data_IF_735814680682
#
_entry.id   IF_735814680682
#
_cell.length_a   1.000
_cell.length_b   1.000
_cell.length_c   1.000
_cell.angle_alpha   90.00
_cell.angle_beta   90.00
_cell.angle_gamma   90.00
#
_symmetry.space_group_name_H-M   'P 1'
#
loop_
_entity.id
_entity.type
_entity.pdbx_description
1 polymer ?
#
# COMPACT_ATOMS: atom_id res chain seq x y z
N UNK A 1 -14.13 -11.03 5.69
CA UNK A 1 -14.14 -9.51 4.89
C UNK A 1 -12.76 -8.99 6.11
N UNK A 2 -11.75 -8.90 5.82
CA UNK A 2 -10.41 -8.47 6.22
C UNK A 2 -11.01 -6.71 6.53
N UNK A 3 -11.41 -6.31 6.14
CA UNK A 3 -11.83 -4.54 6.18
C UNK A 3 -12.82 -4.56 7.49
N UNK A 4 -13.66 -5.53 8.10
CA UNK A 4 -14.78 -5.74 8.89
C UNK A 4 -13.74 -6.20 10.12
N UNK A 5 -12.76 -6.49 10.26
CA UNK A 5 -11.53 -6.85 11.44
C UNK A 5 -11.32 -6.13 12.74
N UNK A 6 -11.23 -6.22 13.62
CA UNK A 6 -10.62 -5.33 14.48
C UNK A 6 -9.05 -6.31 14.28
N UNK A 7 -8.21 -4.90 14.97
CA UNK A 7 -6.98 -5.25 14.99
C UNK A 7 -6.21 -6.55 15.68
N UNK A 8 -6.73 -6.83 16.62
CA UNK A 8 -6.67 -7.96 17.46
C UNK A 8 -7.24 -9.40 16.45
N UNK A 9 -8.68 -9.43 16.05
CA UNK A 9 -8.34 -10.21 15.25
C UNK A 9 -8.04 -10.41 14.09
N UNK A 10 -7.89 -9.88 12.90
CA UNK A 10 -6.99 -9.48 12.11
C UNK A 10 -5.40 -10.20 12.26
N UNK A 11 -5.04 -9.92 13.43
CA UNK A 11 -3.81 -10.39 13.71
C UNK A 11 -3.39 -11.53 13.87
N UNK A 12 -4.69 -12.18 15.11
CA UNK A 12 -4.53 -13.44 15.17
C UNK A 12 -5.13 -14.29 13.61
N UNK A 13 -5.66 -14.17 12.96
CA UNK A 13 -6.23 -14.55 11.74
C UNK A 13 -4.86 -14.87 10.82
N UNK A 14 -4.12 -13.69 10.92
CA UNK A 14 -3.21 -13.89 9.92
C UNK A 14 -2.18 -14.52 10.81
N UNK A 15 -1.89 -15.08 11.68
CA UNK A 15 -0.83 -15.93 12.71
C UNK A 15 -1.22 -17.14 12.61
N UNK A 16 -2.96 -17.71 12.45
CA UNK A 16 -3.58 -18.77 11.61
C UNK A 16 -3.15 -19.51 10.89
N UNK A 17 -3.14 -20.87 10.64
CA UNK A 17 -2.27 -21.46 9.54
C UNK A 17 -3.87 -21.74 8.87
N UNK A 18 -4.24 -20.86 7.56
CA UNK A 18 -5.29 -20.86 7.09
C UNK A 18 -5.40 -20.14 6.00
N UNK A 19 -5.79 -20.08 4.82
CA UNK A 19 -5.54 -19.48 3.62
C UNK A 19 -5.71 -18.18 3.13
N UNK A 20 -6.48 -17.63 4.47
CA UNK A 20 -6.93 -16.10 4.45
C UNK A 20 -6.88 -15.62 5.50
N UNK A 21 -6.61 -14.37 6.04
CA UNK A 21 -5.63 -13.25 5.62
C UNK A 21 -4.42 -14.15 5.32
N UNK A 22 -3.43 -13.52 3.92
CA UNK A 22 -2.11 -13.44 3.89
C UNK A 22 -0.95 -12.77 3.74
N UNK A 23 -0.16 -12.86 2.89
CA UNK A 23 0.97 -11.42 2.88
C UNK A 23 0.67 -10.58 1.99
N UNK A 24 -0.63 -11.23 1.70
CA UNK A 24 -1.07 -9.66 0.71
C UNK A 24 -1.95 -8.68 1.28
N UNK A 25 -2.95 -9.07 2.40
CA UNK A 25 -3.65 -8.77 3.17
C UNK A 25 -2.60 -8.06 4.07
N UNK A 26 -1.56 -8.39 4.72
CA UNK A 26 -1.01 -7.77 5.68
C UNK A 26 -0.32 -6.24 4.54
N UNK A 27 -0.11 -6.43 3.85
CA UNK A 27 0.84 -5.43 2.76
C UNK A 27 -0.33 -4.36 2.72
N UNK A 28 -1.91 -4.84 2.08
CA UNK A 28 -2.86 -3.65 1.97
C UNK A 28 -3.00 -3.33 3.75
N UNK A 29 -3.24 -3.56 4.61
CA UNK A 29 -3.39 -3.40 6.05
C UNK A 29 -2.10 -2.59 6.28
N UNK A 30 -0.79 -2.62 6.05
CA UNK A 30 0.47 -1.91 6.40
C UNK A 30 0.54 -0.59 5.99
N UNK A 31 -0.31 -0.44 4.35
CA UNK A 31 -0.17 0.45 3.20
C UNK A 31 -1.25 1.45 3.95
N UNK A 32 -2.58 0.89 4.49
CA UNK A 32 -3.40 1.70 4.77
C UNK A 32 -3.04 1.85 5.90
N UNK A 33 -1.92 1.68 7.28
CA UNK A 33 -1.76 2.36 8.19
C UNK A 33 -0.66 3.29 7.72
N UNK A 34 0.03 3.29 6.92
CA UNK A 34 1.22 4.53 6.76
C UNK A 34 0.37 5.50 6.15
N UNK A 35 -0.98 5.58 5.07
CA UNK A 35 -1.25 6.54 4.27
C UNK A 35 -2.14 7.19 5.62
N UNK A 36 -3.17 6.88 6.68
CA UNK A 36 -3.54 7.19 7.62
C UNK A 36 -2.72 7.87 8.04
N UNK A 37 -1.15 7.53 8.86
CA UNK A 37 -0.59 8.06 9.53
C UNK A 37 -0.17 9.54 9.08
N UNK A 38 0.52 9.44 7.74
CA UNK A 38 0.58 10.82 6.74
C UNK A 38 -0.58 11.43 6.50
N UNK A 39 -1.78 11.19 6.54
CA UNK A 39 -3.18 12.03 6.29
C UNK A 39 -3.48 12.80 7.77
N UNK A 40 -3.12 12.06 8.87
CA UNK A 40 -3.05 12.29 10.15
C UNK A 40 -2.13 13.38 10.11
N UNK A 41 -0.84 13.34 9.64
CA UNK A 41 0.22 14.63 9.80
C UNK A 41 -0.58 16.17 8.60
N UNK A 42 -0.81 15.82 7.35
CA UNK A 42 -1.74 16.58 6.83
C UNK A 42 -2.47 17.45 7.64
N UNK A 43 -3.74 16.54 7.98
CA UNK A 43 -4.83 17.20 8.89
C UNK A 43 -4.19 18.13 10.13
N UNK A 44 -3.25 17.68 10.91
CA UNK A 44 -2.76 18.67 11.54
C UNK A 44 -1.64 19.42 11.48
N UNK A 45 -1.59 20.08 9.74
CA UNK A 45 -0.61 21.23 8.93
C UNK A 45 -2.18 22.44 8.69
N UNK A 46 -3.11 22.56 9.20
CA UNK A 46 -4.29 23.15 8.62
C UNK A 46 -4.65 24.32 9.78
N UNK A 47 -3.78 24.77 10.50
CA UNK A 47 -3.82 26.21 11.21
C UNK A 47 -3.71 27.11 10.69
N UNK A 48 -4.22 28.25 11.35
CA UNK A 48 -3.86 29.98 10.92
C UNK A 48 -2.96 30.49 10.19
N UNK A 49 -1.91 29.89 10.93
CA UNK A 49 -0.42 30.06 10.36
C UNK A 49 -0.37 29.39 8.63
N UNK A 50 -0.42 27.87 8.74
CA UNK A 50 -0.34 27.39 7.90
C UNK A 50 -0.77 27.49 6.28
N UNK A 51 -2.52 28.11 6.73
CA UNK A 51 -2.96 28.75 5.47
C UNK A 51 -2.59 29.78 4.83
N UNK A 52 -2.12 30.99 6.20
CA UNK A 52 -1.05 32.09 5.29
C UNK A 52 -0.20 31.85 4.96
N UNK A 53 0.64 30.52 4.76
CA UNK A 53 1.80 30.13 4.14
C UNK A 53 1.51 29.03 3.08
N UNK A 54 0.29 28.67 2.61
CA UNK A 54 -0.12 28.07 1.83
C UNK A 54 0.19 26.61 2.19
N UNK A 55 0.57 26.01 3.72
CA UNK A 55 0.74 24.76 3.61
C UNK A 55 -0.26 24.18 3.37
N UNK A 56 -1.33 24.70 4.12
CA UNK A 56 -3.10 23.81 4.25
C UNK A 56 -2.98 23.23 2.94
N UNK A 57 -3.32 24.00 1.79
CA UNK A 57 -2.88 23.87 0.77
C UNK A 57 -2.98 22.40 0.41
N UNK A 58 -1.41 22.19 0.27
CA UNK A 58 -0.25 21.55 0.15
C UNK A 58 -0.96 20.01 1.19
N UNK A 59 -1.46 20.27 2.30
CA UNK A 59 -2.03 19.13 2.86
C UNK A 59 -3.33 18.51 2.49
N UNK A 60 -4.62 19.65 2.08
CA UNK A 60 -5.04 19.64 1.28
C UNK A 60 -5.06 18.58 0.51
N UNK A 61 -4.26 18.75 -0.71
CA UNK A 61 -3.79 18.17 -1.59
C UNK A 61 -3.47 16.45 -1.57
N UNK A 62 -2.45 16.41 -0.31
CA UNK A 62 -2.37 15.42 0.16
C UNK A 62 -3.29 14.37 0.52
N UNK A 63 -4.25 15.07 1.44
CA UNK A 63 -5.54 14.66 1.98
C UNK A 63 -6.01 13.66 0.86
N UNK A 64 -6.29 14.48 0.23
CA UNK A 64 -7.26 14.56 -1.50
C UNK A 64 -6.29 12.88 -2.10
N UNK A 65 -5.61 12.76 -2.20
CA UNK A 65 -4.64 11.68 -2.74
C UNK A 65 -4.59 10.50 -1.95
N UNK A 66 -4.23 10.60 -0.67
CA UNK A 66 -4.53 9.43 0.65
C UNK A 66 -5.78 9.10 0.27
N UNK A 67 -6.28 7.44 -0.32
CA UNK A 67 -7.47 6.63 -0.22
C UNK A 67 -7.06 5.89 0.54
N UNK A 68 -7.72 6.06 2.02
CA UNK A 68 -6.89 5.14 3.13
C UNK A 68 -7.82 3.70 2.76
N UNK A 69 -9.27 3.50 2.55
CA UNK A 69 -10.04 2.50 2.46
C UNK A 69 -9.83 1.95 0.73
N UNK A 70 -9.53 3.03 0.14
CA UNK A 70 -9.56 1.72 -1.01
C UNK A 70 -7.99 1.11 -1.12
N UNK A 71 -7.16 1.38 -0.67
CA UNK A 71 -6.21 0.67 0.22
C UNK A 71 -5.86 -0.36 0.88
N UNK A 72 -7.08 -0.48 2.27
CA UNK A 72 -7.51 -1.23 2.84
C UNK A 72 -8.38 -1.92 1.93
N UNK A 73 -9.20 -1.85 0.61
CA UNK A 73 -9.87 -3.05 -0.28
C UNK A 73 -9.06 -3.72 -0.95
N UNK A 74 -7.50 -3.57 -0.86
CA UNK A 74 -7.40 -4.17 -1.31
C UNK A 74 -6.53 -5.62 -0.75
N UNK A 75 -7.16 -5.59 0.36
CA UNK A 75 -6.75 -6.83 1.20
C UNK A 75 -7.98 -8.11 1.09
N UNK A 76 -9.03 -7.70 0.47
CA UNK A 76 -10.18 -8.03 0.84
C UNK A 76 -9.84 -8.93 -0.83
N UNK A 77 -9.37 -7.61 -1.82
CA UNK A 77 -8.91 -7.88 -3.24
C UNK A 77 -8.32 -8.99 -3.32
N UNK A 78 -7.20 -9.35 -2.42
CA UNK A 78 -6.12 -10.46 -2.35
C UNK A 78 -7.10 -11.29 -2.18
N UNK A 79 -7.55 -11.40 -0.79
CA UNK A 79 -8.68 -12.62 -0.68
C UNK A 79 -9.17 -13.71 -1.75
N UNK A 80 -9.92 -12.59 -2.38
CA UNK A 80 -11.08 -13.23 -3.27
C UNK A 80 -9.96 -13.41 -4.73
N UNK A 81 -8.94 -12.95 -4.76
CA UNK A 81 -8.37 -13.23 -6.11
C UNK A 81 -7.34 -14.72 -5.75
N UNK A 82 -7.14 -14.80 -4.64
CA UNK A 82 -6.56 -16.40 -4.05
C UNK A 82 -7.60 -17.21 -4.09
N UNK A 83 -8.77 -17.12 -3.29
CA UNK A 83 -10.39 -17.94 -3.62
C UNK A 83 -9.88 -18.41 -5.10
N UNK A 84 -10.44 -17.52 -6.21
CA UNK A 84 -10.00 -17.36 -7.15
C UNK A 84 -9.32 -18.76 -8.44
N UNK A 85 -8.28 -18.30 -7.79
CA UNK A 85 -6.60 -19.06 -8.26
C UNK A 85 -6.95 -20.71 -7.69
N UNK A 86 -7.22 -20.68 -6.27
CA UNK A 86 -7.57 -22.08 -5.81
C UNK A 86 -8.30 -23.01 -6.20
N UNK A 87 -9.74 -22.15 -7.24
CA UNK A 87 -10.68 -23.16 -7.79
C UNK A 87 -9.93 -22.69 -9.11
N UNK A 88 -9.60 -22.28 -9.69
CA UNK A 88 -8.86 -22.25 -11.20
C UNK A 88 -7.90 -24.05 -10.96
N UNK A 89 -7.48 -24.32 -9.67
CA UNK A 89 -6.37 -25.28 -10.18
C UNK A 89 -7.25 -26.44 -9.64
N UNK A 90 -8.12 -26.91 -8.96
CA UNK A 90 -9.44 -27.58 -8.46
C UNK A 90 -10.14 -27.78 -10.19
N UNK A 91 -10.16 -27.15 -10.99
CA UNK A 91 -11.25 -27.42 -11.82
C UNK A 91 -10.53 -27.74 -13.19
N UNK A 92 -11.04 -28.84 -13.34
CA UNK A 92 -10.37 -29.51 -14.82
C UNK A 92 -10.97 -28.82 -15.90
N UNK A 93 -12.30 -28.33 -15.97
CA UNK A 93 -13.13 -28.29 -16.87
C UNK A 93 -12.85 -27.16 -17.29
N UNK A 94 -12.36 -26.07 -16.64
CA UNK A 94 -12.11 -24.31 -16.87
C UNK A 94 -11.41 -24.64 -18.10
N UNK A 95 -11.79 -23.41 -18.72
CA UNK A 95 -10.39 -23.50 -20.01
C UNK A 95 -9.35 -22.74 -20.03
N UNK A 96 -8.16 -22.57 -20.65
CA UNK A 96 -7.00 -22.18 -20.39
C UNK A 96 -6.89 -20.38 -20.51
N UNK A 97 -8.14 -20.04 -21.27
CA UNK A 97 -8.50 -18.71 -21.47
C UNK A 97 -9.24 -18.10 -20.02
N UNK A 98 -10.06 -18.92 -19.32
CA UNK A 98 -10.59 -18.62 -18.24
C UNK A 98 -9.45 -18.71 -16.81
N UNK A 99 -8.44 -19.67 -16.79
CA UNK A 99 -7.31 -19.65 -15.95
C UNK A 99 -6.14 -18.20 -16.01
N UNK A 100 -5.90 -18.38 -17.78
CA UNK A 100 -5.42 -17.25 -17.74
C UNK A 100 -6.00 -15.48 -17.02
N UNK A 101 -7.29 -15.84 -17.15
CA UNK A 101 -7.76 -14.50 -16.95
C UNK A 101 -8.11 -14.49 -15.44
N UNK A 102 -7.62 -15.08 -14.81
CA UNK A 102 -7.91 -15.42 -13.17
C UNK A 102 -5.99 -15.49 -12.49
N UNK A 103 -5.54 -15.65 -13.20
CA UNK A 103 -3.89 -15.64 -12.79
C UNK A 103 -3.44 -14.24 -13.23
N UNK A 104 -3.84 -13.07 -14.39
CA UNK A 104 -3.94 -11.89 -14.56
C UNK A 104 -4.43 -11.30 -13.49
N UNK A 105 -5.69 -11.75 -13.26
CA UNK A 105 -5.92 -10.91 -11.57
C UNK A 105 -5.34 -10.95 -10.39
N UNK A 106 -4.97 -12.21 -10.19
CA UNK A 106 -4.63 -12.45 -8.91
C UNK A 106 -3.05 -11.57 -9.30
N UNK A 107 -2.38 -11.29 -10.48
CA UNK A 107 -1.12 -10.22 -10.29
C UNK A 107 -1.51 -9.06 -10.29
N UNK A 108 -2.57 -8.68 -10.84
CA UNK A 108 -2.88 -7.41 -10.87
C UNK A 108 -2.94 -6.59 -9.28
N UNK A 109 -3.64 -7.18 -8.32
CA UNK A 109 -4.13 -6.61 -6.70
C UNK A 109 -2.70 -5.93 -6.22
N UNK A 110 -1.60 -7.31 -6.41
CA UNK A 110 -0.28 -6.41 -5.58
C UNK A 110 -0.06 -6.01 -6.02
N UNK A 111 0.03 -5.71 -7.68
CA UNK A 111 1.21 -4.74 -8.42
C UNK A 111 0.16 -3.24 -8.71
N UNK A 112 -0.96 -3.25 -8.55
CA UNK A 112 -1.13 -2.12 -7.88
C UNK A 112 -1.38 -1.68 -6.86
N UNK A 113 -1.38 -2.36 -5.66
CA UNK A 113 -0.83 -2.19 -4.35
C UNK A 113 0.85 -1.26 -4.28
N UNK A 114 1.61 -2.02 -5.04
CA UNK A 114 3.22 -1.55 -5.15
C UNK A 114 3.19 -0.02 -5.98
N UNK A 115 2.47 0.37 -7.32
CA UNK A 115 2.34 1.33 -7.95
C UNK A 115 1.07 2.33 -6.90
N UNK A 116 0.72 2.20 -5.60
CA UNK A 116 -0.73 3.50 -5.03
C UNK A 116 0.76 3.36 -4.06
N UNK A 117 1.50 2.69 -3.33
CA UNK A 117 2.56 2.87 -2.44
C UNK A 117 3.93 3.95 -2.75
N UNK A 118 3.55 3.16 -3.71
CA UNK A 118 4.84 4.65 -4.48
C UNK A 118 4.17 5.87 -4.74
N UNK A 119 3.26 6.39 -4.89
CA UNK A 119 2.58 7.28 -5.79
C UNK A 119 2.27 7.97 -4.37
N UNK A 120 1.80 7.47 -3.21
CA UNK A 120 1.65 8.17 -2.48
C UNK A 120 2.75 8.19 -1.19
N UNK A 121 3.86 7.83 -1.05
CA UNK A 121 5.27 8.11 -0.85
C UNK A 121 5.64 9.29 -1.34
N UNK A 122 6.01 9.64 -2.96
CA UNK A 122 5.79 10.96 -3.04
C UNK A 122 5.24 12.02 -2.89
N UNK A 123 3.62 11.86 -2.62
CA UNK A 123 2.92 12.66 -2.39
C UNK A 123 3.40 12.72 -1.02
N UNK A 124 3.90 12.22 -0.23
CA UNK A 124 4.08 12.53 1.17
C UNK A 124 5.61 13.37 0.89
N UNK A 125 6.26 12.87 0.21
CA UNK A 125 7.89 13.60 0.32
C UNK A 125 7.39 14.81 -0.08
N UNK A 126 6.56 15.30 -1.19
CA UNK A 126 6.44 16.24 -1.26
C UNK A 126 5.51 17.45 -0.36
N UNK A 127 4.89 16.97 0.30
CA UNK A 127 4.10 17.61 1.18
C UNK A 127 5.65 17.51 3.04
N UNK A 128 6.46 16.97 3.20
CA UNK A 128 7.13 17.43 4.19
C UNK A 128 7.68 18.41 4.27
N UNK A 129 8.07 19.64 3.43
CA UNK A 129 8.72 20.62 3.55
C UNK A 129 7.67 22.10 4.09
N UNK A 130 6.32 21.66 3.78
CA UNK A 130 5.02 22.75 4.19
C UNK A 130 4.53 21.59 5.43
N UNK A 131 4.60 20.30 5.87
CA UNK A 131 4.67 20.26 7.07
C UNK A 131 4.49 20.67 8.55
N UNK A 132 3.28 21.00 9.53
CA UNK A 132 3.80 21.29 10.67
C UNK A 132 5.18 20.40 11.01
N UNK A 133 6.21 21.31 11.68
CA UNK A 133 6.90 20.72 11.97
C UNK A 133 7.00 19.88 13.72
N UNK A 134 5.84 19.85 14.54
CA UNK A 134 5.71 19.60 15.57
C UNK A 134 4.97 17.96 15.41
N UNK A 135 4.53 17.51 13.82
CA UNK A 135 3.98 16.36 13.77
C UNK A 135 4.93 15.44 12.13
N UNK A 136 5.37 16.28 11.90
CA UNK A 136 6.45 16.01 10.68
C UNK A 136 6.90 14.30 10.79
N UNK A 137 7.53 13.84 12.00
CA UNK A 137 7.78 12.45 12.21
C UNK A 137 6.82 11.58 12.19
N UNK A 138 5.16 12.06 12.09
CA UNK A 138 4.40 11.12 11.96
C UNK A 138 4.08 10.73 10.20
N UNK A 139 4.29 12.13 9.79
CA UNK A 139 4.26 12.05 8.12
C UNK A 139 5.49 10.71 7.24
N UNK A 140 6.57 11.24 8.15
CA UNK A 140 8.17 10.62 7.76
C UNK A 140 7.63 8.87 8.08
N UNK A 141 7.32 8.34 9.59
CA UNK A 141 6.47 7.17 9.49
C UNK A 141 5.55 6.62 8.53
N UNK A 142 4.99 7.03 7.73
CA UNK A 142 3.66 7.14 6.91
C UNK A 142 4.51 6.48 5.76
N UNK A 143 5.42 7.48 5.26
CA UNK A 143 6.68 6.88 4.77
C UNK A 143 7.32 5.31 4.63
N UNK A 144 7.91 5.39 5.71
CA UNK A 144 8.51 3.93 5.80
C UNK A 144 7.33 3.05 6.15
N UNK A 145 6.07 2.93 6.59
CA UNK A 145 4.78 1.83 6.61
C UNK A 145 4.53 1.99 5.37
N UNK A 146 4.79 3.04 4.31
CA UNK A 146 4.30 2.53 3.21
C UNK A 146 5.53 1.84 1.90
N UNK A 147 6.64 2.12 2.29
CA UNK A 147 7.85 1.61 1.85
C UNK A 147 8.07 -0.09 2.28
N UNK A 148 7.63 -0.56 3.25
CA UNK A 148 7.13 -1.60 4.52
C UNK A 148 6.21 -1.94 3.35
N UNK A 149 5.37 -1.65 3.29
CA UNK A 149 3.83 -2.28 2.84
C UNK A 149 3.95 -2.35 0.88
N UNK A 150 5.43 -1.67 0.25
CA UNK A 150 5.28 -1.77 -1.17
C UNK A 150 6.19 -2.81 -1.36
N UNK A 151 7.03 -2.80 -0.57
CA UNK A 151 8.35 -4.17 -0.54
C UNK A 151 7.14 -5.70 -0.27
N UNK A 152 6.64 -5.38 0.63
CA UNK A 152 5.90 -6.95 0.56
C UNK A 152 4.53 -7.33 -0.39
N UNK A 153 3.87 -6.18 -0.79
CA UNK A 153 3.08 -6.57 -2.07
C UNK A 153 3.93 -6.74 -3.34
N UNK A 154 5.52 -6.46 -3.26
CA UNK A 154 6.24 -6.80 -4.27
C UNK A 154 6.20 -8.36 -4.40
N UNK A 155 6.54 -8.63 -3.06
CA UNK A 155 6.87 -10.20 -2.90
C UNK A 155 5.56 -11.14 -3.39
N UNK A 156 4.34 -10.86 -2.97
CA UNK A 156 3.61 -11.02 -3.58
C UNK A 156 2.62 -11.16 -4.78
N UNK A 157 3.37 -10.05 -5.87
CA UNK A 157 3.06 -9.89 -7.18
C UNK A 157 4.41 -11.27 -7.43
N UNK A 158 5.60 -11.40 -7.26
CA UNK A 158 6.80 -12.45 -7.34
C UNK A 158 5.98 -13.99 -6.92
N UNK A 159 4.93 -14.21 -6.13
CA UNK A 159 4.23 -15.66 -5.99
C UNK A 159 3.90 -15.76 -7.77
N UNK A 160 2.98 -14.81 -8.54
CA UNK A 160 2.21 -14.95 -9.26
C UNK A 160 2.60 -14.38 -10.64
N UNK A 161 4.21 -14.81 -10.62
CA UNK A 161 5.07 -14.95 -11.49
C UNK A 161 4.81 -13.96 -12.87
N UNK A 162 5.01 -12.72 -12.47
CA UNK A 162 5.25 -11.41 -13.45
C UNK A 162 6.36 -11.78 -14.57
N UNK A 163 5.63 -11.07 -15.91
CA UNK A 163 6.61 -10.56 -17.07
C UNK A 163 7.64 -10.33 -16.59
N UNK A 164 8.53 -9.67 -17.25
CA UNK A 164 9.85 -9.36 -17.02
C UNK A 164 9.76 -7.55 -16.74
N UNK A 165 9.29 -7.25 -17.64
CA UNK A 165 9.04 -5.83 -17.99
C UNK A 165 7.84 -4.94 -16.87
N UNK A 166 7.17 -5.68 -15.82
CA UNK A 166 6.11 -6.02 -15.00
C UNK A 166 6.92 -5.76 -13.76
N UNK A 167 8.01 -6.48 -13.52
CA UNK A 167 8.90 -6.87 -12.86
C UNK A 167 9.98 -5.73 -12.45
N UNK A 168 10.52 -5.37 -13.35
CA UNK A 168 11.63 -4.38 -13.86
C UNK A 168 10.89 -3.18 -13.53
N UNK A 169 10.02 -3.09 -13.76
CA UNK A 169 9.26 -1.37 -13.25
C UNK A 169 9.08 -1.73 -11.99
N UNK A 170 8.67 -2.49 -11.05
CA UNK A 170 8.48 -2.45 -10.03
C UNK A 170 9.47 -2.20 -9.05
N UNK A 171 10.63 -3.19 -9.49
CA UNK A 171 11.77 -2.87 -8.91
C UNK A 171 12.40 -1.02 -9.14
N UNK A 172 12.16 -0.74 -10.30
CA UNK A 172 12.40 0.60 -10.29
C UNK A 172 11.41 1.51 -9.18
N UNK A 173 10.43 1.22 -8.82
CA UNK A 173 9.66 2.07 -8.01
C UNK A 173 10.49 1.70 -6.54
N UNK A 174 10.44 0.50 -6.23
CA UNK A 174 11.58 0.27 -5.47
C UNK A 174 12.30 0.68 -5.20
N UNK A 175 13.44 1.23 -5.67
CA UNK A 175 14.79 1.55 -5.87
C UNK A 175 14.54 3.41 -5.34
N UNK A 176 13.76 3.91 -5.91
CA UNK A 176 13.19 5.03 -5.77
C UNK A 176 12.79 5.58 -4.15
N UNK A 177 12.11 4.07 -4.18
CA UNK A 177 11.50 4.34 -2.46
C UNK A 177 12.60 3.96 -1.37
N UNK A 178 13.38 3.37 -1.82
CA UNK A 178 14.54 2.70 -1.13
C UNK A 178 15.71 4.60 -0.97
N UNK A 179 15.77 5.05 -2.18
CA UNK A 179 16.09 6.27 -1.85
C UNK A 179 15.68 7.49 -1.43
N UNK A 180 14.24 7.34 -1.35
CA UNK A 180 13.50 8.39 -0.12
C UNK A 180 14.18 8.15 1.02
N UNK A 181 13.83 6.70 1.69
CA UNK A 181 13.59 6.27 2.97
C UNK A 181 15.12 6.85 3.68
N UNK A 182 16.50 6.74 2.62
CA UNK A 182 17.65 6.51 2.86
C UNK A 182 18.16 8.03 3.40
N UNK A 183 17.41 8.71 1.89
CA UNK A 183 17.45 10.40 2.30
C UNK A 183 16.52 10.93 3.95
N UNK A 184 15.77 10.35 4.17
CA UNK A 184 14.91 10.61 5.61
C UNK A 184 16.02 9.86 6.77
N UNK A 185 16.50 9.16 6.66
CA UNK A 185 17.77 8.24 8.11
C UNK A 185 18.65 9.45 8.09
N UNK A 186 19.69 9.91 6.60
CA UNK A 186 20.06 11.30 7.00
C UNK A 186 20.02 12.20 7.34
N UNK A 187 18.77 13.10 7.62
CA UNK A 187 18.40 13.88 7.90
C UNK A 187 18.05 13.90 9.59
N UNK A 188 18.06 13.34 9.99
CA UNK A 188 17.56 13.10 10.78
C UNK A 188 18.31 13.43 12.51
#
# INVERSE_FOLDING_TARGET
MTTNMDVDTFVAALAAKQPTPGGGAAAAVGAAVGAAAAAMAAAYTMRKKDRESGAAAAAEALIATLDTAAVLAAADADAAAYAELQRSWKDADMSTEEKAAIEATALAVPVALVERCHTYILAVQAFLPSCNPNITSDAKVGIHQLAGAARAAYQTALVNAPPEDVRERLRAMLREIQDIEEQLLELA
#
